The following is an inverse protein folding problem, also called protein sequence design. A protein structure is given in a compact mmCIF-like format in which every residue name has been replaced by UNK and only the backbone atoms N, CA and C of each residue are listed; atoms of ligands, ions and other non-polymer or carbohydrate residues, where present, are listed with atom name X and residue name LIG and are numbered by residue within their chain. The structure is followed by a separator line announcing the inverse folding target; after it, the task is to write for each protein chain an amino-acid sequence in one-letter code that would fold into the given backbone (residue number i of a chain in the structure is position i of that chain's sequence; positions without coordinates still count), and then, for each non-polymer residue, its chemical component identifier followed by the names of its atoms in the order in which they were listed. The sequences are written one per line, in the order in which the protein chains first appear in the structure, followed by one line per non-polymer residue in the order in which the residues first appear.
data_IF_988231184918
#
_entry.id   IF_988231184918
#
_cell.length_a   1.000
_cell.length_b   1.000
_cell.length_c   1.000
_cell.angle_alpha   90.00
_cell.angle_beta   90.00
_cell.angle_gamma   90.00
#
_symmetry.space_group_name_H-M   'P 1'
#
loop_
_entity.id
_entity.type
_entity.pdbx_description
1 polymer ?
#
# COMPACT_ATOMS: atom_id res chain seq x y z
N UNK A 1 25.32 -31.42 50.30
CA UNK A 1 25.00 -31.77 49.06
C UNK A 1 24.25 -30.53 48.92
N UNK A 2 24.41 -30.29 47.02
CA UNK A 2 24.05 -29.11 46.95
C UNK A 2 22.83 -29.81 46.01
N UNK A 3 21.50 -29.57 46.18
CA UNK A 3 20.44 -29.48 45.14
C UNK A 3 20.57 -28.15 43.99
N UNK A 4 20.53 -28.15 43.39
CA UNK A 4 20.04 -27.43 42.17
C UNK A 4 18.92 -27.64 41.89
N UNK A 5 17.66 -26.65 41.92
CA UNK A 5 16.65 -26.03 41.62
C UNK A 5 16.31 -25.29 40.62
N UNK A 6 16.77 -25.39 39.13
CA UNK A 6 16.83 -24.50 38.36
C UNK A 6 15.05 -24.08 37.94
N UNK A 7 14.69 -22.73 38.23
CA UNK A 7 13.88 -22.39 38.28
C UNK A 7 13.77 -21.99 36.81
N UNK A 8 12.86 -22.56 35.86
CA UNK A 8 12.87 -22.43 34.37
C UNK A 8 11.93 -20.91 34.03
N UNK A 9 12.54 -20.04 33.76
CA UNK A 9 12.33 -18.67 32.97
C UNK A 9 10.84 -19.09 32.46
N UNK A 10 9.70 -18.68 32.99
CA UNK A 10 8.57 -18.61 32.26
C UNK A 10 8.57 -17.44 31.14
N UNK A 11 9.23 -17.76 29.91
CA UNK A 11 8.81 -17.18 28.98
C UNK A 11 7.87 -16.55 28.17
N UNK A 12 7.31 -15.21 28.89
CA UNK A 12 6.71 -15.07 28.04
C UNK A 12 6.64 -15.01 26.50
N UNK A 13 5.87 -15.85 25.51
CA UNK A 13 6.08 -15.78 24.16
C UNK A 13 5.14 -14.89 24.14
N UNK A 14 5.41 -13.65 23.50
CA UNK A 14 4.13 -13.05 23.52
C UNK A 14 4.31 -13.47 21.89
N UNK A 15 3.16 -14.02 21.33
CA UNK A 15 2.96 -14.76 19.90
C UNK A 15 2.41 -13.58 19.91
N UNK A 16 3.04 -12.74 18.75
CA UNK A 16 2.52 -11.26 18.19
C UNK A 16 1.81 -12.15 16.70
N UNK A 17 1.02 -12.82 16.57
CA UNK A 17 -0.10 -13.09 15.88
C UNK A 17 0.22 -12.29 14.91
N UNK A 18 1.03 -12.03 13.86
CA UNK A 18 0.93 -11.46 13.31
C UNK A 18 -0.37 -12.22 12.05
N UNK A 19 -1.76 -11.83 12.02
CA UNK A 19 -2.44 -11.72 11.44
C UNK A 19 -1.96 -10.98 9.94
N UNK A 20 -1.48 -11.77 8.79
CA UNK A 20 -1.84 -11.50 7.68
C UNK A 20 -2.58 -12.21 7.12
N UNK A 21 -4.11 -11.68 7.45
CA UNK A 21 -5.63 -11.91 7.59
C UNK A 21 -5.80 -11.63 5.83
N UNK A 22 -6.39 -12.10 5.54
CA UNK A 22 -7.06 -12.01 4.26
C UNK A 22 -7.86 -11.22 3.82
N UNK A 23 -7.39 -9.68 4.28
CA UNK A 23 -7.40 -8.47 4.08
C UNK A 23 -7.14 -8.11 2.72
N UNK A 24 -7.61 -9.10 1.55
CA UNK A 24 -7.73 -9.01 0.07
C UNK A 24 -8.33 -8.01 -0.86
N UNK A 25 -9.19 -6.94 0.03
CA UNK A 25 -10.14 -5.68 -0.30
C UNK A 25 -9.56 -4.55 0.44
N UNK A 26 -9.19 -3.34 -0.39
CA UNK A 26 -9.54 -2.10 0.63
C UNK A 26 -11.20 -1.89 1.20
N UNK A 27 -10.58 -1.29 2.11
CA UNK A 27 -12.34 -0.86 3.18
C UNK A 27 -12.45 0.63 1.84
N UNK A 28 -13.86 0.44 1.88
CA UNK A 28 -14.86 1.42 1.13
C UNK A 28 -14.66 2.57 1.07
N UNK A 29 -14.15 2.89 2.46
CA UNK A 29 -13.61 4.55 2.65
C UNK A 29 -12.14 4.71 2.21
N UNK A 30 -11.68 4.21 2.26
CA UNK A 30 -10.48 4.33 1.70
C UNK A 30 -10.50 4.15 0.43
N UNK A 31 -11.38 3.42 -0.14
CA UNK A 31 -11.20 3.58 -1.84
C UNK A 31 -11.97 5.13 -2.64
N UNK A 32 -12.96 5.33 -1.32
CA UNK A 32 -13.81 6.63 -1.75
C UNK A 32 -12.40 7.52 -1.61
N UNK A 33 -11.70 7.65 -0.80
CA UNK A 33 -10.69 8.69 -0.52
C UNK A 33 -9.41 8.85 -1.66
N UNK A 34 -9.32 7.28 -1.93
CA UNK A 34 -8.06 7.09 -3.14
C UNK A 34 -8.45 7.72 -4.38
N UNK A 35 -9.95 7.34 -4.89
CA UNK A 35 -10.66 7.52 -6.47
C UNK A 35 -10.64 8.79 -6.30
N UNK A 36 -11.12 9.52 -5.10
CA UNK A 36 -12.10 10.95 -5.20
C UNK A 36 -11.00 11.76 -5.36
N UNK A 37 -9.81 11.39 -5.65
CA UNK A 37 -8.53 12.28 -5.95
C UNK A 37 -8.31 12.22 -8.07
N UNK A 38 -9.43 11.59 -8.48
CA UNK A 38 -8.87 11.69 -9.92
C UNK A 38 -10.19 12.06 -10.30
N UNK A 39 -9.77 12.89 -11.37
CA UNK A 39 -10.70 13.32 -12.26
C UNK A 39 -12.04 12.22 -12.95
N UNK A 40 -13.02 12.91 -13.21
CA UNK A 40 -14.07 11.23 -14.00
C UNK A 40 -13.32 11.08 -15.35
N UNK A 41 -13.29 11.73 -15.83
CA UNK A 41 -12.77 11.90 -17.10
C UNK A 41 -11.55 10.84 -17.07
N UNK A 42 -10.69 10.60 -16.30
CA UNK A 42 -9.80 9.92 -16.09
C UNK A 42 -9.99 8.35 -15.80
N UNK A 43 -11.07 8.11 -15.51
CA UNK A 43 -11.55 6.35 -15.48
C UNK A 43 -10.75 5.69 -14.36
N UNK A 44 -10.64 5.96 -13.56
CA UNK A 44 -8.91 5.57 -12.50
C UNK A 44 -9.95 4.11 -12.09
N UNK A 45 -9.41 2.89 -12.27
CA UNK A 45 -9.38 1.88 -11.92
C UNK A 45 -8.12 0.96 -10.92
N UNK A 46 -8.57 0.49 -10.27
CA UNK A 46 -7.93 -0.13 -8.93
C UNK A 46 -7.52 -1.78 -9.56
N UNK A 47 -5.79 -1.52 -10.17
CA UNK A 47 -5.60 -3.00 -10.61
C UNK A 47 -5.00 -3.99 -9.51
N UNK A 48 -4.50 -4.00 -8.69
CA UNK A 48 -3.73 -4.09 -7.79
C UNK A 48 -4.23 -3.40 -6.01
N UNK A 49 -4.39 -4.32 -5.08
CA UNK A 49 -3.97 -3.81 -3.45
C UNK A 49 -3.59 -4.95 -2.57
N UNK A 50 -2.82 -4.29 -2.36
CA UNK A 50 -1.82 -5.49 -0.87
C UNK A 50 -1.69 -4.90 0.31
N UNK A 51 -2.20 -5.80 0.90
CA UNK A 51 -1.94 -4.97 2.23
C UNK A 51 -0.46 -4.75 2.62
N UNK A 52 0.38 -3.60 3.37
CA UNK A 52 1.77 -2.73 2.83
C UNK A 52 1.71 -3.40 4.56
N UNK A 53 3.25 -3.87 4.53
CA UNK A 53 4.05 -4.03 6.19
C UNK A 53 4.40 -2.65 6.11
N UNK A 54 3.78 -2.51 7.77
CA UNK A 54 4.70 -0.76 8.52
C UNK A 54 5.45 -0.95 8.42
N UNK A 55 6.63 0.21 8.23
CA UNK A 55 7.81 0.69 8.39
C UNK A 55 7.43 1.51 9.88
N UNK A 56 8.66 1.32 10.62
CA UNK A 56 8.98 1.83 11.89
C UNK A 56 8.62 3.57 12.10
N UNK A 57 8.53 4.54 10.72
CA UNK A 57 8.09 5.69 10.30
C UNK A 57 6.63 5.90 10.22
N UNK A 58 6.10 4.36 9.79
CA UNK A 58 4.65 4.44 9.98
C UNK A 58 4.00 4.41 11.53
N UNK A 59 4.79 3.53 12.06
CA UNK A 59 4.15 3.38 13.71
C UNK A 59 4.23 4.68 14.29
N UNK A 60 5.22 5.50 14.18
CA UNK A 60 6.28 6.71 14.94
C UNK A 60 4.61 7.77 14.52
N UNK A 61 3.84 7.54 13.30
CA UNK A 61 3.27 8.60 13.03
C UNK A 61 1.76 8.51 12.90
N UNK A 62 1.67 6.27 14.16
CA UNK A 62 0.48 6.19 14.95
C UNK A 62 -0.73 5.68 13.58
N UNK A 63 -0.01 4.94 12.15
CA UNK A 63 -0.52 4.08 11.54
C UNK A 63 -0.93 3.04 11.72
N UNK A 64 -1.97 2.68 11.80
CA UNK A 64 -3.08 1.29 12.24
C UNK A 64 -2.61 0.07 11.73
N UNK A 65 -3.11 0.63 9.94
CA UNK A 65 -2.98 -0.21 8.70
C UNK A 65 -2.75 0.52 7.44
N UNK A 66 -2.15 -0.06 6.74
CA UNK A 66 -1.50 0.37 4.86
C UNK A 66 -1.44 -0.52 4.56
N UNK A 67 -2.03 0.28 3.09
CA UNK A 67 -2.08 -1.12 1.82
C UNK A 67 -1.82 0.15 0.52
N UNK A 68 -0.61 -0.73 -0.51
CA UNK A 68 0.09 -0.52 -1.74
C UNK A 68 -1.41 -0.63 -2.84
N UNK A 69 -1.52 0.34 -3.10
CA UNK A 69 -2.96 0.48 -4.30
C UNK A 69 -2.21 1.12 -5.62
N UNK A 70 -2.27 0.11 -6.62
CA UNK A 70 -1.85 -0.18 -8.20
C UNK A 70 -3.07 0.63 -8.45
N UNK A 71 -2.74 1.79 -9.34
CA UNK A 71 -3.99 2.19 -10.12
C UNK A 71 -3.86 2.23 -12.08
N UNK A 72 -4.45 1.86 -12.31
CA UNK A 72 -4.43 2.56 -13.61
C UNK A 72 -5.44 3.91 -14.24
N UNK A 73 -5.32 4.51 -15.23
CA UNK A 73 -6.09 5.58 -15.31
C UNK A 73 -5.58 6.33 -17.05
N UNK A 74 -6.61 6.78 -17.57
CA UNK A 74 -6.45 7.76 -18.27
C UNK A 74 -5.53 8.54 -18.39
N UNK A 75 -4.32 9.04 -18.92
CA UNK A 75 -3.83 10.81 -19.16
C UNK A 75 -3.51 10.67 -20.24
N UNK A 76 -3.00 12.18 -20.25
CA UNK A 76 -2.24 12.60 -21.29
C UNK A 76 -0.94 12.56 -21.46
N UNK A 77 0.11 11.44 -22.59
CA UNK A 77 1.18 10.98 -22.14
C UNK A 77 1.60 12.23 -23.65
N UNK A 78 2.77 13.17 -22.90
CA UNK A 78 3.65 14.78 -23.43
C UNK A 78 4.03 13.71 -24.22
N UNK A 79 5.07 12.74 -24.45
CA UNK A 79 5.76 11.83 -25.03
C UNK A 79 5.18 11.38 -26.12
N UNK A 80 4.05 11.26 -26.39
CA UNK A 80 3.10 10.79 -27.17
C UNK A 80 2.69 11.37 -27.98
N UNK A 81 2.13 12.25 -27.76
CA UNK A 81 1.21 13.35 -27.64
C UNK A 81 -0.51 13.13 -28.46
N UNK A 82 -0.72 12.11 -27.06
CA UNK A 82 -1.89 11.25 -27.50
C UNK A 82 -2.53 11.19 -25.70
N UNK A 83 -3.83 10.61 -25.22
CA UNK A 83 -4.17 10.41 -24.73
C UNK A 83 -3.16 8.53 -24.62
N UNK A 84 -3.45 8.00 -23.40
CA UNK A 84 -2.46 6.49 -23.23
C UNK A 84 -3.41 5.80 -21.50
N UNK A 85 -3.52 5.12 -21.43
CA UNK A 85 -3.30 4.17 -20.37
C UNK A 85 -2.22 4.19 -19.25
N UNK A 86 -2.81 5.06 -18.37
CA UNK A 86 -1.11 5.65 -17.11
C UNK A 86 -1.31 4.32 -16.10
N UNK A 87 -0.42 4.38 -15.22
CA UNK A 87 0.10 3.92 -14.12
C UNK A 87 0.12 4.66 -12.94
N UNK A 88 -0.57 4.38 -11.67
CA UNK A 88 0.14 5.09 -10.22
C UNK A 88 0.30 4.14 -9.81
N UNK A 89 0.99 4.27 -8.51
CA UNK A 89 1.23 3.41 -7.12
C UNK A 89 1.08 4.44 -6.29
N UNK A 90 -0.22 4.35 -5.37
CA UNK A 90 -0.36 4.61 -4.00
C UNK A 90 -0.48 4.08 -3.00
N UNK A 91 0.16 4.53 -1.87
CA UNK A 91 0.00 4.13 -0.46
C UNK A 91 -1.38 5.08 0.66
N UNK A 92 -2.02 3.62 0.98
CA UNK A 92 -3.26 4.17 1.79
C UNK A 92 -3.34 4.05 2.84
N UNK A 93 -2.96 5.10 3.81
CA UNK A 93 -2.72 4.76 5.32
C UNK A 93 -4.25 4.69 6.07
N UNK A 94 -4.21 4.34 7.33
CA UNK A 94 -5.64 4.76 8.38
C UNK A 94 -4.62 4.97 9.83
N UNK A 95 -5.02 6.30 10.16
CA UNK A 95 -4.58 6.88 11.35
C UNK A 95 -6.08 7.20 11.70
N UNK A 96 -6.03 6.38 13.24
CA UNK A 96 -7.80 6.76 13.37
C UNK A 96 -8.51 6.87 12.83
N UNK A 97 -9.22 7.55 13.11
CA UNK A 97 -10.58 7.74 11.94
C UNK A 97 -10.29 8.32 10.46
N UNK A 98 -8.93 8.78 9.93
CA UNK A 98 -8.81 9.36 8.98
C UNK A 98 -7.84 8.43 7.50
N UNK A 99 -8.41 8.46 6.84
CA UNK A 99 -7.56 7.84 5.07
C UNK A 99 -6.75 8.99 5.03
N UNK A 100 -5.83 8.43 4.81
CA UNK A 100 -4.56 9.19 3.96
C UNK A 100 -4.37 8.40 2.54
N UNK A 101 -3.56 9.49 1.80
CA UNK A 101 -3.31 8.56 0.56
C UNK A 101 -2.22 9.59 0.34
N UNK A 102 -0.67 8.63 -0.26
CA UNK A 102 0.70 9.36 -1.02
C UNK A 102 0.85 8.84 -2.09
N UNK A 103 1.77 9.43 -2.84
CA UNK A 103 2.28 9.14 -4.01
C UNK A 103 3.22 8.27 -4.16
N UNK A 104 3.53 7.49 -5.34
CA UNK A 104 5.26 6.94 -4.92
C UNK A 104 5.35 7.02 -6.50
N UNK A 105 6.06 8.65 -6.37
CA UNK A 105 7.14 8.64 -6.68
C UNK A 105 8.39 9.21 -7.18
N UNK A 106 9.37 9.43 -5.94
CA UNK A 106 10.89 9.49 -5.75
C UNK A 106 11.23 8.21 -5.98
N UNK A 107 12.60 7.80 -6.07
CA UNK A 107 13.39 7.11 -5.78
C UNK A 107 13.37 5.89 -4.29
N UNK A 108 13.12 7.10 -3.40
CA UNK A 108 12.70 6.97 -1.97
C UNK A 108 11.91 6.12 -1.55
N UNK A 109 10.58 6.53 -2.12
CA UNK A 109 9.45 6.19 -2.23
C UNK A 109 8.94 4.58 -2.86
N UNK A 110 9.56 4.82 -3.87
CA UNK A 110 9.83 3.26 -4.54
C UNK A 110 10.69 2.31 -3.56
N UNK A 111 11.71 2.48 -3.25
CA UNK A 111 12.57 1.70 -2.06
C UNK A 111 11.52 1.21 -0.88
N UNK A 112 11.08 2.33 -0.35
CA UNK A 112 9.59 2.13 0.88
C UNK A 112 8.81 1.15 -0.01
N UNK A 113 8.33 1.37 -0.84
CA UNK A 113 7.01 0.52 -1.55
C UNK A 113 7.59 -0.87 -1.16
N UNK A 114 9.17 -1.12 -1.85
CA UNK A 114 9.26 -2.56 -2.03
C UNK A 114 9.44 -2.65 -0.62
N UNK A 115 9.99 -2.51 0.29
CA UNK A 115 10.58 -2.80 1.69
C UNK A 115 9.38 -2.88 2.42
N UNK A 116 7.92 -2.43 2.00
CA UNK A 116 6.79 -3.71 2.42
C UNK A 116 6.26 -4.36 2.03
N UNK A 117 6.83 -4.96 0.53
CA UNK A 117 6.87 -5.88 -0.40
C UNK A 117 5.89 -5.87 -1.16
N UNK A 118 5.64 -4.71 -1.83
CA UNK A 118 4.35 -4.26 -2.89
C UNK A 118 5.62 -4.06 -4.47
N UNK A 119 4.24 -4.88 -5.19
CA UNK A 119 5.00 -4.72 -6.59
C UNK A 119 4.99 -3.54 -6.94
N UNK A 120 5.58 -2.85 -8.06
CA UNK A 120 5.28 -1.59 -8.61
C UNK A 120 4.74 -2.03 -10.18
N UNK A 121 3.38 -1.44 -10.39
CA UNK A 121 3.28 -1.24 -11.93
C UNK A 121 4.32 -0.55 -12.98
N UNK A 122 4.66 -0.89 -13.82
CA UNK A 122 5.05 -0.22 -15.12
C UNK A 122 4.41 1.39 -15.25
N UNK A 123 5.03 2.61 -14.84
CA UNK A 123 4.05 3.80 -15.01
C UNK A 123 3.67 3.88 -16.57
N UNK A 124 3.59 3.22 -17.16
CA UNK A 124 2.68 3.00 -18.67
C UNK A 124 2.03 2.07 -19.08
N UNK A 125 1.09 1.29 -19.05
CA UNK A 125 0.59 0.35 -18.99
C UNK A 125 -0.17 -0.21 -20.50
N UNK A 126 -0.29 0.99 -21.49
CA UNK A 126 -0.50 0.86 -22.85
C UNK A 126 -1.33 1.93 -23.30
N UNK A 127 -1.14 1.69 -25.09
CA UNK A 127 -1.92 3.08 -26.01
C UNK A 127 -3.18 2.93 -25.47
N UNK A 128 -3.98 3.74 -26.20
CA UNK A 128 -5.87 3.62 -26.14
C UNK A 128 -6.16 2.84 -27.49
N UNK A 129 -6.28 1.90 -26.43
CA UNK A 129 -7.79 0.73 -27.16
C UNK A 129 -6.65 -0.88 -26.69
N UNK A 130 -7.25 -1.33 -25.63
CA UNK A 130 -6.53 -3.12 -25.79
C UNK A 130 -7.19 -3.77 -25.01
N UNK A 131 -8.65 -4.03 -25.47
CA UNK A 131 -9.77 -5.43 -25.01
C UNK A 131 -10.04 -5.20 -23.62
#
# INVERSE_FOLDING_TARGET
MRSSFIIVAFAVTTVLVVLGGCQSSLPPEAKEALLGAFYPEENPRIDSVKAARLLPEDQALGVEEAWCVNITFVCWSCSYGEYRTCADSRLVYRIGDTWQVSLVVTEEDKKKWVDRGCELIPDLVSGYGGN
#
